data_IF_247946705500
#
_entry.id   IF_247946705500
#
_cell.length_a   1.000
_cell.length_b   1.000
_cell.length_c   1.000
_cell.angle_alpha   90.00
_cell.angle_beta   90.00
_cell.angle_gamma   90.00
#
_symmetry.space_group_name_H-M   'P 1'
#
loop_
_entity.id
_entity.type
_entity.pdbx_description
1 polymer ?
#
# COMPACT_ATOMS: atom_id res chain seq x y z
N UNK A 1 25.17 36.56 -23.69
CA UNK A 1 23.77 37.05 -23.10
C UNK A 1 23.22 35.58 -23.03
N UNK A 2 23.30 34.80 -21.73
CA UNK A 2 22.75 33.53 -21.30
C UNK A 2 21.50 34.23 -20.50
N UNK A 3 20.44 34.26 -20.93
CA UNK A 3 19.02 34.42 -19.80
C UNK A 3 18.11 33.52 -19.58
N UNK A 4 18.61 33.09 -18.22
CA UNK A 4 17.76 32.29 -17.18
C UNK A 4 16.61 31.64 -17.66
N UNK A 5 16.95 30.56 -17.93
CA UNK A 5 16.41 29.02 -18.80
C UNK A 5 15.19 28.55 -16.94
N UNK A 6 15.44 29.07 -15.62
CA UNK A 6 15.60 28.38 -14.42
C UNK A 6 14.11 28.32 -14.54
N UNK A 7 13.25 29.87 -14.71
CA UNK A 7 11.94 29.80 -14.39
C UNK A 7 11.10 29.45 -15.30
N UNK A 8 11.28 28.67 -16.46
CA UNK A 8 10.51 27.61 -17.31
C UNK A 8 10.61 26.00 -16.55
N UNK A 9 11.50 26.04 -16.30
CA UNK A 9 11.21 24.40 -15.56
C UNK A 9 10.73 24.31 -14.21
N UNK A 10 11.12 24.96 -13.74
CA UNK A 10 9.92 25.00 -12.51
C UNK A 10 8.30 25.27 -12.32
N UNK A 11 7.93 25.87 -13.09
CA UNK A 11 6.57 26.09 -13.67
C UNK A 11 5.97 24.61 -14.29
N UNK A 12 6.53 23.45 -14.98
CA UNK A 12 6.46 22.49 -15.54
C UNK A 12 6.59 21.27 -14.67
N UNK A 13 6.97 21.16 -13.57
CA UNK A 13 7.39 20.75 -12.24
C UNK A 13 5.73 20.57 -11.70
N UNK A 14 5.47 21.79 -11.39
CA UNK A 14 3.92 22.18 -10.53
C UNK A 14 3.10 21.49 -11.12
N UNK A 15 3.01 21.49 -12.50
CA UNK A 15 1.87 21.27 -13.15
C UNK A 15 1.83 19.82 -13.43
N UNK A 16 3.13 19.48 -13.61
CA UNK A 16 3.46 17.47 -13.44
C UNK A 16 3.27 17.24 -11.98
N UNK A 17 3.38 17.64 -11.01
CA UNK A 17 3.09 17.58 -9.83
C UNK A 17 1.46 17.69 -9.16
N UNK A 18 0.77 18.56 -9.94
CA UNK A 18 -0.90 18.48 -9.75
C UNK A 18 -1.70 17.81 -10.68
N UNK A 19 -0.53 17.33 -11.63
CA UNK A 19 -1.37 15.81 -12.29
C UNK A 19 -1.10 14.94 -11.62
N UNK A 20 0.39 13.92 -11.21
CA UNK A 20 0.23 13.16 -10.43
C UNK A 20 -0.82 13.34 -9.08
N UNK A 21 -0.29 14.21 -8.58
CA UNK A 21 -1.73 14.40 -7.53
C UNK A 21 -2.85 13.83 -8.47
N UNK A 22 -3.58 14.64 -9.28
CA UNK A 22 -5.06 14.64 -9.31
C UNK A 22 -5.14 13.15 -10.02
N UNK A 23 -4.22 12.27 -10.94
CA UNK A 23 -4.19 11.02 -11.23
C UNK A 23 -4.44 9.96 -10.10
N UNK A 24 -3.07 10.21 -8.96
CA UNK A 24 -3.51 9.74 -7.80
C UNK A 24 -4.59 9.39 -6.93
N UNK A 25 -5.40 10.40 -6.94
CA UNK A 25 -6.87 10.46 -6.23
C UNK A 25 -8.07 9.86 -7.35
N UNK A 26 -7.26 9.85 -8.35
CA UNK A 26 -8.62 9.25 -9.85
C UNK A 26 -8.34 7.89 -9.75
N UNK A 27 -7.26 7.33 -10.02
CA UNK A 27 -6.46 6.23 -9.88
C UNK A 27 -6.09 4.88 -8.22
N UNK A 28 -6.99 5.72 -7.28
CA UNK A 28 -6.19 5.05 -6.06
C UNK A 28 -7.56 4.06 -6.09
N UNK A 29 -7.10 2.94 -5.78
CA UNK A 29 -8.18 1.66 -5.40
C UNK A 29 -8.89 1.94 -4.62
N UNK A 30 -10.48 1.61 -4.81
CA UNK A 30 -11.27 1.69 -3.70
C UNK A 30 -10.92 0.86 -2.39
N UNK A 31 -10.13 0.42 -2.17
CA UNK A 31 -9.66 -0.48 -0.54
C UNK A 31 -8.58 0.51 0.03
N UNK A 32 -7.87 1.66 -0.44
CA UNK A 32 -7.49 2.63 0.09
C UNK A 32 -8.38 3.43 0.55
N UNK A 33 -8.15 3.11 2.62
CA UNK A 33 -8.86 4.36 3.19
C UNK A 33 -8.43 4.81 3.88
N UNK A 34 -7.51 5.23 3.60
CA UNK A 34 -6.62 6.92 3.39
C UNK A 34 -6.13 7.25 2.26
N UNK A 35 -6.22 8.34 1.55
CA UNK A 35 -5.77 8.89 0.57
C UNK A 35 -4.40 8.78 0.57
N UNK A 36 -3.90 8.36 -0.64
CA UNK A 36 -2.29 8.81 -0.63
C UNK A 36 -1.95 10.05 -0.61
N UNK A 37 -1.07 10.68 0.04
CA UNK A 37 -0.62 11.22 0.70
C UNK A 37 0.74 11.78 -0.22
N UNK A 38 0.29 12.51 -1.02
CA UNK A 38 2.04 12.71 -2.12
C UNK A 38 2.81 14.42 -1.55
N UNK A 39 3.73 14.31 -0.58
CA UNK A 39 4.84 15.55 -0.08
C UNK A 39 5.72 15.73 -0.69
N UNK A 40 5.85 16.68 -0.81
CA UNK A 40 7.48 17.44 -1.86
C UNK A 40 8.49 17.54 -0.78
N UNK A 41 9.31 17.03 -1.09
CA UNK A 41 10.79 17.32 -0.21
C UNK A 41 11.67 17.89 -0.64
N UNK A 42 11.65 19.38 -0.49
CA UNK A 42 12.75 20.65 -0.59
C UNK A 42 14.21 19.56 -0.42
N UNK A 43 14.60 20.08 -1.80
CA UNK A 43 16.13 19.54 -2.35
C UNK A 43 17.10 20.71 -1.10
N UNK A 44 17.98 19.72 -0.24
CA UNK A 44 18.81 20.79 0.10
C UNK A 44 20.04 21.45 -0.70
N UNK A 45 19.55 21.15 -1.91
CA UNK A 45 21.08 21.75 -2.95
C UNK A 45 20.92 22.62 -4.07
N UNK A 46 20.73 24.00 -3.89
CA UNK A 46 20.45 25.00 -4.60
C UNK A 46 20.89 24.66 -5.86
N UNK A 47 21.35 24.12 -6.59
CA UNK A 47 21.52 23.65 -8.45
C UNK A 47 21.13 22.47 -8.52
N UNK A 48 20.35 21.62 -7.70
CA UNK A 48 19.83 20.10 -8.28
C UNK A 48 18.62 20.40 -8.95
N UNK A 49 18.47 20.07 -10.10
CA UNK A 49 17.13 20.08 -10.82
C UNK A 49 16.17 18.55 -10.49
N UNK A 50 16.52 18.40 -9.51
CA UNK A 50 15.77 17.14 -8.97
C UNK A 50 14.83 17.99 -8.09
N UNK A 51 13.83 17.17 -8.23
CA UNK A 51 12.98 17.22 -7.30
C UNK A 51 12.36 15.63 -6.31
N UNK A 52 12.39 15.51 -5.05
CA UNK A 52 11.74 14.53 -4.54
C UNK A 52 10.74 15.15 -3.84
N UNK A 53 10.10 13.49 -4.43
CA UNK A 53 8.75 13.21 -3.61
C UNK A 53 8.99 11.76 -2.65
N UNK A 54 7.53 12.33 -1.40
CA UNK A 54 7.43 11.50 -0.87
C UNK A 54 6.05 11.15 -0.75
N UNK A 55 6.09 9.74 -1.14
CA UNK A 55 4.71 8.96 -1.38
C UNK A 55 4.12 8.08 -0.12
N UNK A 56 3.42 8.34 0.68
CA UNK A 56 2.85 7.68 1.85
C UNK A 56 1.69 6.80 1.05
N UNK A 57 1.62 5.64 1.21
CA UNK A 57 0.41 4.68 1.10
C UNK A 57 0.00 3.92 2.65
N UNK A 58 -1.02 3.21 1.91
CA UNK A 58 -1.86 2.50 3.23
C UNK A 58 -0.54 1.60 3.53
N UNK A 59 -0.83 1.19 5.17
CA UNK A 59 -0.08 0.36 6.14
C UNK A 59 1.09 0.85 6.35
N UNK A 60 1.46 1.96 5.92
CA UNK A 60 2.62 2.55 6.66
C UNK A 60 3.81 1.95 5.44
N UNK A 61 3.22 1.87 3.89
CA UNK A 61 3.71 1.36 2.66
C UNK A 61 4.71 3.05 2.52
N UNK A 62 5.44 3.30 2.27
CA UNK A 62 6.09 4.55 1.90
C UNK A 62 7.16 4.33 0.83
N UNK A 63 7.53 5.26 -0.34
CA UNK A 63 8.24 5.30 -1.88
C UNK A 63 9.02 7.03 -1.55
N UNK A 64 9.94 6.69 -1.75
CA UNK A 64 10.13 8.27 -2.09
C UNK A 64 10.90 8.37 -3.26
N UNK A 65 10.63 9.24 -4.41
CA UNK A 65 10.92 9.44 -5.55
C UNK A 65 11.88 10.61 -6.52
N UNK A 66 12.81 10.33 -6.56
CA UNK A 66 13.32 11.07 -7.24
C UNK A 66 13.18 11.57 -9.02
N UNK A 67 12.73 12.67 -9.11
CA UNK A 67 12.16 13.22 -10.35
C UNK A 67 13.26 14.22 -11.14
N UNK A 68 13.22 13.87 -12.00
CA UNK A 68 14.47 14.43 -13.41
C UNK A 68 13.88 15.20 -14.42
N UNK A 69 14.06 16.05 -14.80
CA UNK A 69 13.77 16.82 -16.17
C UNK A 69 14.79 17.07 -16.75
N UNK A 70 15.34 16.39 -17.83
CA UNK A 70 16.09 16.83 -18.99
C UNK A 70 16.00 17.16 -20.53
N UNK A 71 15.94 18.90 -20.76
CA UNK A 71 15.67 18.81 -22.32
C UNK A 71 16.38 17.98 -22.75
N UNK A 72 15.83 17.55 -23.93
CA UNK A 72 16.59 16.90 -24.87
C UNK A 72 16.16 17.60 -26.29
N UNK A 73 15.32 18.71 -26.71
CA UNK A 73 15.80 19.84 -27.49
C UNK A 73 14.53 20.74 -27.14
N UNK A 74 14.14 21.68 -28.26
CA UNK A 74 12.69 22.76 -27.90
C UNK A 74 11.55 22.20 -27.96
N UNK A 75 11.38 20.96 -28.40
CA UNK A 75 10.03 20.38 -28.52
C UNK A 75 10.03 19.11 -27.61
N UNK A 76 11.19 18.47 -27.13
CA UNK A 76 10.97 16.94 -26.24
C UNK A 76 11.68 17.40 -24.80
N UNK A 77 10.81 16.88 -24.13
CA UNK A 77 11.34 16.97 -22.25
C UNK A 77 11.44 15.33 -21.69
N UNK A 78 12.25 15.20 -21.13
CA UNK A 78 12.45 13.61 -20.73
C UNK A 78 12.78 13.65 -19.27
N UNK A 79 11.16 13.17 -18.74
CA UNK A 79 11.29 12.60 -17.51
C UNK A 79 11.92 11.80 -16.77
N UNK A 80 12.76 11.32 -15.56
CA UNK A 80 13.59 10.43 -15.44
C UNK A 80 12.85 9.95 -14.02
N UNK A 81 12.01 9.19 -13.59
CA UNK A 81 11.56 9.02 -12.35
C UNK A 81 12.01 7.82 -11.54
N UNK A 82 12.90 8.10 -10.50
CA UNK A 82 13.58 6.70 -9.91
C UNK A 82 12.85 6.58 -7.90
N UNK A 83 12.69 5.45 -8.29
CA UNK A 83 12.49 5.36 -6.92
C UNK A 83 14.11 5.35 -5.65
N UNK A 84 13.64 5.05 -4.27
CA UNK A 84 14.87 4.42 -3.22
C UNK A 84 14.65 3.25 -3.35
N UNK A 85 14.13 2.23 -3.96
CA UNK A 85 14.23 0.76 -4.47
C UNK A 85 14.85 0.87 -5.00
N UNK A 86 15.63 1.15 -6.38
CA UNK A 86 16.58 1.74 -7.03
C UNK A 86 15.62 1.29 -8.97
N UNK A 87 14.24 1.42 -8.55
CA UNK A 87 13.74 1.05 -9.72
C UNK A 87 13.74 2.59 -10.71
N UNK A 88 13.63 2.57 -11.73
CA UNK A 88 13.50 3.39 -12.43
C UNK A 88 13.06 3.62 -14.03
N UNK A 89 12.02 4.38 -13.92
CA UNK A 89 11.43 4.72 -15.83
C UNK A 89 11.25 5.81 -16.02
N UNK A 90 11.70 5.98 -17.62
CA UNK A 90 12.03 7.18 -18.17
C UNK A 90 10.63 7.41 -18.95
N UNK A 91 10.21 8.75 -18.99
CA UNK A 91 9.03 8.96 -19.77
C UNK A 91 9.51 10.31 -20.90
N UNK A 92 8.73 10.58 -21.79
CA UNK A 92 9.38 11.40 -23.01
C UNK A 92 7.97 12.32 -23.09
N UNK A 93 8.24 13.80 -23.09
CA UNK A 93 7.16 14.84 -23.28
C UNK A 93 7.08 15.50 -24.42
N UNK A 94 6.25 16.28 -25.42
CA UNK A 94 6.46 17.12 -26.37
C UNK A 94 6.44 18.22 -24.68
N UNK A 95 7.75 19.22 -24.84
CA UNK A 95 7.66 20.28 -24.03
C UNK A 95 7.10 21.25 -24.06
N UNK A 96 6.51 21.19 -22.71
CA UNK A 96 4.90 22.76 -22.73
C UNK A 96 4.68 22.88 -23.81
N UNK A 97 3.83 22.10 -24.81
CA UNK A 97 3.81 22.70 -25.95
C UNK A 97 2.23 23.76 -25.32
N UNK A 98 2.42 24.90 -25.64
CA UNK A 98 1.27 26.56 -25.11
C UNK A 98 0.70 25.54 -23.86
N UNK A 99 0.35 26.72 -22.87
CA UNK A 99 -0.66 26.50 -21.65
C UNK A 99 -1.96 25.78 -22.17
N UNK A 100 -2.83 25.89 -23.37
CA UNK A 100 -3.58 25.32 -23.72
C UNK A 100 -3.72 23.49 -24.11
N UNK A 101 -2.45 22.59 -24.53
CA UNK A 101 -2.10 21.60 -24.61
C UNK A 101 -2.07 20.50 -23.51
N UNK A 102 -2.58 20.76 -22.31
CA UNK A 102 -2.62 19.93 -21.07
C UNK A 102 -2.89 18.19 -21.12
N UNK A 103 -2.66 17.82 -22.59
CA UNK A 103 -3.10 16.97 -22.82
C UNK A 103 -1.80 15.85 -22.31
N UNK A 104 -0.17 16.21 -22.83
CA UNK A 104 0.74 15.76 -22.81
C UNK A 104 1.23 15.38 -21.59
N UNK A 105 1.32 16.58 -20.73
CA UNK A 105 1.82 16.19 -19.37
C UNK A 105 0.62 15.79 -18.32
N UNK A 106 -1.11 15.65 -18.93
CA UNK A 106 -1.32 14.77 -18.24
C UNK A 106 -1.31 13.86 -18.48
N UNK A 107 -1.04 12.75 -19.41
CA UNK A 107 -0.32 11.60 -20.22
C UNK A 107 0.56 11.52 -19.21
N UNK A 108 1.48 12.07 -19.12
CA UNK A 108 2.66 11.56 -18.24
C UNK A 108 2.01 11.83 -16.84
N UNK A 109 1.76 12.51 -16.39
CA UNK A 109 1.27 12.66 -14.75
C UNK A 109 0.62 11.26 -14.76
N UNK A 110 -0.62 10.69 -15.07
CA UNK A 110 -1.31 9.43 -14.90
C UNK A 110 -0.27 8.61 -15.38
N UNK A 111 0.69 8.40 -16.27
CA UNK A 111 1.96 7.13 -16.54
C UNK A 111 2.79 7.38 -15.11
N UNK A 112 3.03 8.68 -14.55
CA UNK A 112 4.27 8.12 -13.12
C UNK A 112 3.09 8.00 -12.16
N UNK A 113 1.77 8.42 -11.78
CA UNK A 113 0.93 8.04 -11.23
C UNK A 113 1.02 6.39 -10.64
N UNK A 114 0.35 5.99 -12.03
CA UNK A 114 0.41 4.74 -12.12
C UNK A 114 1.56 3.64 -11.92
N UNK A 115 2.92 4.50 -11.96
CA UNK A 115 3.73 3.56 -11.62
C UNK A 115 4.30 3.57 -10.35
N UNK A 116 4.01 4.81 -9.32
CA UNK A 116 4.31 4.85 -8.65
C UNK A 116 3.08 3.97 -7.48
N UNK A 117 2.24 4.34 -8.20
CA UNK A 117 0.86 3.10 -7.50
C UNK A 117 1.22 1.56 -7.54
N UNK A 118 1.58 1.35 -8.68
CA UNK A 118 2.20 -0.23 -8.67
C UNK A 118 3.90 -0.44 -7.65
N UNK A 119 4.43 0.65 -7.21
CA UNK A 119 5.45 0.73 -6.47
C UNK A 119 5.41 0.40 -5.05
N UNK A 120 4.01 1.10 -4.45
CA UNK A 120 3.18 0.79 -3.43
C UNK A 120 3.07 -0.46 -2.97
N UNK A 121 2.21 -0.97 -4.26
CA UNK A 121 2.27 -2.12 -4.16
C UNK A 121 2.58 -3.34 -4.34
N UNK A 122 4.40 -2.74 -4.53
CA UNK A 122 5.21 -4.04 -4.25
C UNK A 122 6.03 -3.73 -2.87
N UNK A 123 6.29 -2.88 -2.50
CA UNK A 123 6.85 -2.37 -1.34
C UNK A 123 5.67 -3.16 -0.44
N UNK A 124 5.05 -2.96 -0.60
CA UNK A 124 4.00 -3.92 0.30
C UNK A 124 4.10 -5.45 0.12
N UNK A 125 4.44 -5.73 -0.84
CA UNK A 125 4.70 -7.08 -1.02
C UNK A 125 6.18 -7.69 -0.72
N UNK A 126 7.18 -6.76 -0.29
CA UNK A 126 8.51 -6.75 -0.38
C UNK A 126 8.45 -7.07 1.04
N UNK A 127 8.02 -6.31 2.09
CA UNK A 127 8.25 -6.74 3.30
C UNK A 127 7.29 -8.14 3.61
N UNK A 128 7.30 -8.85 3.19
CA UNK A 128 6.57 -10.12 2.98
C UNK A 128 7.56 -11.40 3.35
N UNK A 129 8.70 -10.92 2.56
CA UNK A 129 9.52 -11.87 2.90
C UNK A 129 10.61 -11.85 3.96
N UNK A 130 10.29 -11.33 5.27
CA UNK A 130 10.99 -11.35 6.72
C UNK A 130 10.14 -12.73 6.91
N UNK A 131 10.83 -13.88 6.60
CA UNK A 131 9.96 -15.09 7.44
C UNK A 131 10.54 -15.27 8.92
N UNK A 132 9.12 -14.97 9.65
CA UNK A 132 9.35 -15.94 10.91
C UNK A 132 9.10 -17.59 10.85
N UNK A 133 10.51 -17.80 11.32
CA UNK A 133 11.11 -19.29 11.48
C UNK A 133 10.10 -19.96 12.44
N UNK A 134 9.67 -21.00 11.73
CA UNK A 134 8.65 -21.75 12.67
C UNK A 134 9.21 -22.39 14.22
N UNK A 135 8.74 -21.33 15.05
CA UNK A 135 8.79 -21.37 16.64
C UNK A 135 7.77 -21.84 16.99
N UNK A 136 7.63 -23.36 17.61
CA UNK A 136 6.04 -23.12 18.47
C UNK A 136 5.57 -21.57 18.90
N UNK A 137 4.39 -21.42 18.35
CA UNK A 137 3.49 -20.78 18.82
C UNK A 137 3.71 -19.76 20.43
N UNK A 138 4.36 -18.75 20.25
CA UNK A 138 4.38 -18.35 21.67
C UNK A 138 2.84 -18.16 21.97
N UNK A 139 2.40 -18.81 23.36
CA UNK A 139 1.11 -18.09 23.86
C UNK A 139 0.23 -17.03 23.92
N UNK A 140 1.32 -15.81 23.88
CA UNK A 140 0.86 -14.86 24.16
C UNK A 140 0.83 -13.92 22.85
N UNK A 141 1.44 -14.17 21.88
CA UNK A 141 1.18 -13.68 20.46
C UNK A 141 -0.23 -13.83 19.93
N UNK A 142 -1.22 -12.45 19.58
CA UNK A 142 -2.63 -12.98 19.29
C UNK A 142 -2.68 -13.72 17.82
N UNK A 143 -2.96 -14.86 17.60
CA UNK A 143 -2.99 -14.85 16.34
C UNK A 143 -3.97 -16.28 16.07
N UNK A 144 -4.67 -16.55 15.03
CA UNK A 144 -6.08 -17.31 14.99
C UNK A 144 -5.07 -18.09 13.66
N UNK A 145 -5.99 -19.61 13.95
CA UNK A 145 -5.35 -20.40 12.70
C UNK A 145 -6.89 -20.39 11.99
N UNK A 146 -6.97 -20.38 10.68
CA UNK A 146 -8.35 -20.53 10.09
C UNK A 146 -8.23 -21.58 8.88
N UNK A 147 -9.16 -22.75 8.57
CA UNK A 147 -9.57 -23.61 7.61
C UNK A 147 -9.47 -22.70 6.17
N UNK A 148 -9.56 -23.29 5.15
CA UNK A 148 -10.16 -22.89 3.43
C UNK A 148 -11.30 -22.25 3.84
N UNK A 149 -12.29 -22.58 4.71
CA UNK A 149 -13.75 -22.22 4.84
C UNK A 149 -13.68 -20.75 5.74
N UNK A 150 -12.63 -20.36 6.24
CA UNK A 150 -12.72 -19.61 7.04
C UNK A 150 -13.53 -19.45 8.75
N UNK A 151 -13.54 -20.71 8.81
CA UNK A 151 -13.46 -21.12 9.81
C UNK A 151 -12.26 -21.27 11.31
N UNK A 152 -12.59 -20.98 12.34
CA UNK A 152 -11.19 -21.01 13.45
C UNK A 152 -11.14 -22.28 13.65
N UNK A 153 -10.12 -22.93 13.76
CA UNK A 153 -9.45 -24.24 14.38
C UNK A 153 -8.74 -24.60 15.65
N UNK A 154 -8.09 -23.29 15.45
CA UNK A 154 -7.18 -22.99 16.96
C UNK A 154 -6.85 -21.09 16.61
N UNK A 155 -6.98 -21.10 18.15
CA UNK A 155 -6.30 -19.43 18.51
C UNK A 155 -5.96 -19.45 19.82
N UNK A 156 -4.05 -18.85 19.60
CA UNK A 156 -4.12 -18.78 20.91
C UNK A 156 -4.03 -17.97 22.53
N UNK A 157 -4.12 -17.82 23.66
CA UNK A 157 -4.14 -16.81 24.83
C UNK A 157 -4.16 -15.77 24.84
N UNK A 158 -3.31 -15.58 23.77
CA UNK A 158 -3.06 -13.81 23.43
C UNK A 158 -4.18 -13.29 22.67
N UNK A 159 -4.73 -13.95 21.47
CA UNK A 159 -5.92 -13.94 20.83
C UNK A 159 -7.44 -14.05 21.66
N UNK A 160 -7.20 -15.12 22.94
CA UNK A 160 -8.30 -14.77 23.37
C UNK A 160 -8.23 -13.94 24.22
N UNK A 161 -7.29 -13.29 24.64
CA UNK A 161 -7.60 -12.54 25.91
C UNK A 161 -7.66 -10.50 25.18
N UNK A 162 -7.18 -10.79 23.51
CA UNK A 162 -7.55 -9.84 23.02
C UNK A 162 -8.84 -9.71 22.40
N UNK A 163 -9.37 -10.55 22.22
CA UNK A 163 -10.80 -10.48 21.93
C UNK A 163 -11.99 -10.59 23.25
N UNK A 164 -10.85 -10.57 24.12
CA UNK A 164 -11.77 -10.46 25.58
C UNK A 164 -13.02 -11.77 25.93
N UNK A 165 -12.29 -13.20 25.24
CA UNK A 165 -13.01 -14.18 25.55
C UNK A 165 -12.49 -15.16 26.78
N UNK A 166 -13.50 -15.28 27.59
CA UNK A 166 -12.83 -16.27 29.43
C UNK A 166 -11.84 -17.56 28.08
N UNK A 167 -11.50 -18.56 28.74
CA UNK A 167 -11.12 -19.46 29.07
C UNK A 167 -12.32 -20.67 28.90
N UNK A 168 -13.27 -20.16 29.36
CA UNK A 168 -13.89 -21.28 29.12
C UNK A 168 -15.33 -21.36 28.12
N UNK A 169 -15.32 -19.74 27.49
CA UNK A 169 -16.00 -19.86 26.68
C UNK A 169 -16.12 -20.02 25.23
N UNK A 170 -17.13 -20.33 24.64
CA UNK A 170 -17.03 -21.05 23.32
C UNK A 170 -17.16 -19.73 22.50
N UNK A 171 -15.95 -19.71 21.48
CA UNK A 171 -15.72 -18.82 20.38
C UNK A 171 -17.02 -19.13 19.12
N UNK A 172 -17.64 -18.27 18.51
CA UNK A 172 -18.43 -18.23 17.40
C UNK A 172 -17.02 -18.72 16.32
N UNK A 173 -17.28 -20.19 15.73
CA UNK A 173 -16.36 -21.06 15.12
C UNK A 173 -15.91 -20.23 13.77
N UNK A 174 -16.72 -19.41 13.11
CA UNK A 174 -16.82 -18.58 12.19
C UNK A 174 -15.91 -17.47 12.27
N UNK A 175 -14.68 -17.03 11.39
CA UNK A 175 -14.16 -15.64 11.38
C UNK A 175 -15.05 -14.52 11.23
N UNK A 176 -15.56 -14.77 10.15
CA UNK A 176 -16.57 -14.06 9.57
C UNK A 176 -17.47 -13.23 10.81
N UNK A 177 -17.77 -14.07 11.78
CA UNK A 177 -19.27 -13.70 12.38
C UNK A 177 -17.89 -12.60 13.83
N UNK A 178 -17.36 -12.59 13.49
CA UNK A 178 -16.40 -11.91 14.55
C UNK A 178 -15.89 -10.57 13.66
N UNK A 179 -15.83 -10.49 12.26
CA UNK A 179 -15.64 -9.20 11.38
C UNK A 179 -16.74 -7.84 11.13
N UNK A 180 -16.80 -7.33 11.43
CA UNK A 180 -17.57 -5.78 11.32
C UNK A 180 -18.32 -5.73 10.16
N UNK A 181 -19.16 -5.85 9.43
CA UNK A 181 -19.77 -5.66 8.14
C UNK A 181 -19.45 -4.74 7.28
N UNK A 182 -18.87 -3.64 7.48
CA UNK A 182 -18.40 -2.57 6.80
C UNK A 182 -17.02 -3.27 6.18
N UNK A 183 -16.26 -4.33 6.93
CA UNK A 183 -14.79 -4.77 6.20
C UNK A 183 -15.05 -6.70 5.92
N UNK A 184 -16.15 -6.71 5.77
CA UNK A 184 -16.56 -8.35 5.37
C UNK A 184 -16.49 -8.30 4.14
N UNK A 185 -16.72 -7.66 3.19
CA UNK A 185 -16.61 -8.39 2.02
C UNK A 185 -14.99 -7.96 1.57
N UNK A 186 -14.40 -7.30 2.12
CA UNK A 186 -13.06 -7.12 1.43
C UNK A 186 -12.79 -8.55 2.31
N UNK A 187 -12.34 -8.92 3.69
CA UNK A 187 -12.22 -9.72 4.10
C UNK A 187 -12.42 -11.23 3.47
N UNK A 188 -13.55 -11.51 3.08
CA UNK A 188 -14.49 -12.82 2.39
C UNK A 188 -13.51 -12.95 1.06
N UNK A 189 -13.21 -11.42 0.19
CA UNK A 189 -12.73 -11.55 -1.27
C UNK A 189 -11.11 -11.54 -1.31
N UNK A 190 -10.43 -11.43 -0.03
CA UNK A 190 -8.97 -11.55 0.27
C UNK A 190 -8.55 -13.10 0.47
N UNK A 191 -9.45 -13.74 1.65
CA UNK A 191 -9.60 -15.07 1.62
C UNK A 191 -9.77 -15.92 0.67
N UNK A 192 -10.69 -15.52 -0.25
CA UNK A 192 -11.00 -16.53 -1.44
C UNK A 192 -10.23 -16.22 -2.27
N UNK A 193 -9.01 -15.27 -2.40
CA UNK A 193 -7.94 -15.29 -3.24
C UNK A 193 -6.55 -15.94 -2.19
N UNK A 194 -6.56 -16.10 -1.23
CA UNK A 194 -5.44 -17.03 -0.63
C UNK A 194 -5.80 -18.29 -1.12
N UNK A 195 -7.14 -19.00 -0.78
CA UNK A 195 -7.66 -20.68 -1.13
C UNK A 195 -7.43 -20.41 -2.91
N UNK A 196 -8.20 -20.16 -3.51
CA UNK A 196 -8.54 -19.94 -4.70
C UNK A 196 -7.25 -19.52 -5.55
N UNK A 197 -6.22 -18.68 -5.70
CA UNK A 197 -5.06 -18.04 -6.20
C UNK A 197 -3.95 -18.09 -5.75
N UNK A 198 -3.48 -19.04 -4.44
CA UNK A 198 -2.78 -18.92 -3.58
C UNK A 198 -2.04 -17.68 -3.30
N UNK A 199 -3.24 -16.53 -2.92
CA UNK A 199 -2.38 -15.42 -2.62
C UNK A 199 -1.37 -15.51 -1.13
N UNK A 200 -0.05 -14.87 -1.00
CA UNK A 200 0.20 -15.19 0.33
C UNK A 200 -0.01 -14.82 1.35
N UNK A 201 -0.36 -13.57 1.73
CA UNK A 201 -0.98 -12.95 2.54
C UNK A 201 -1.56 -11.89 2.07
N UNK A 202 -2.24 -11.09 3.47
CA UNK A 202 -3.46 -9.66 3.28
C UNK A 202 -2.77 -9.35 4.88
N UNK A 203 -3.63 -8.21 4.79
CA UNK A 203 -3.37 -6.89 6.05
C UNK A 203 -4.27 -6.52 5.77
N UNK A 204 -4.79 -6.12 6.73
CA UNK A 204 -6.58 -5.45 7.27
C UNK A 204 -6.66 -4.41 8.41
N UNK A 205 -6.90 -3.27 8.55
CA UNK A 205 -7.58 -2.60 9.74
C UNK A 205 -8.80 -3.16 9.48
N UNK A 206 -9.25 -4.04 10.87
CA UNK A 206 -10.48 -4.43 11.22
C UNK A 206 -11.08 -3.75 12.15
N UNK A 207 -12.58 -3.90 12.58
CA UNK A 207 -13.47 -3.93 13.76
C UNK A 207 -13.45 -5.62 13.91
N UNK A 208 -13.12 -5.92 15.03
CA UNK A 208 -13.32 -7.38 15.72
C UNK A 208 -14.39 -7.23 16.60
N UNK A 209 -15.38 -8.24 16.79
CA UNK A 209 -16.17 -8.36 17.75
C UNK A 209 -15.61 -9.12 18.89
N UNK A 210 -15.63 -8.45 20.08
CA UNK A 210 -15.27 -9.35 21.39
C UNK A 210 -16.28 -10.02 21.94
N UNK A 211 -16.32 -11.07 22.75
CA UNK A 211 -16.66 -11.83 23.67
C UNK A 211 -17.96 -10.83 24.43
N UNK A 212 -17.08 -9.76 24.55
CA UNK A 212 -18.31 -8.53 24.91
C UNK A 212 -19.42 -8.16 24.35
N UNK A 213 -19.38 -8.59 23.37
CA UNK A 213 -19.73 -7.56 22.56
C UNK A 213 -19.58 -6.35 21.71
N UNK A 214 -18.44 -5.53 22.55
CA UNK A 214 -17.87 -4.86 21.73
C UNK A 214 -17.23 -4.74 20.64
N UNK A 215 -17.04 -3.95 19.70
CA UNK A 215 -15.87 -3.56 18.39
C UNK A 215 -14.66 -2.74 18.61
N UNK A 216 -13.58 -3.59 18.78
CA UNK A 216 -12.40 -2.85 19.03
C UNK A 216 -11.31 -3.16 17.00
N UNK A 217 -10.82 -2.20 17.05
CA UNK A 217 -9.96 -1.91 16.00
C UNK A 217 -8.66 -2.57 16.60
N UNK A 218 -8.45 -3.69 14.88
CA UNK A 218 -7.17 -4.49 15.00
C UNK A 218 -6.62 -4.24 13.65
N UNK A 219 -5.36 -4.44 13.74
CA UNK A 219 -4.56 -5.02 12.24
C UNK A 219 -4.19 -6.18 12.64
N UNK A 220 -4.93 -6.84 11.11
CA UNK A 220 -4.73 -7.79 10.98
C UNK A 220 -4.01 -8.25 9.74
N UNK A 221 -3.39 -9.30 10.13
CA UNK A 221 -2.61 -10.20 8.86
C UNK A 221 -2.31 -11.35 9.24
N UNK A 222 -2.77 -11.93 7.84
CA UNK A 222 -3.11 -13.08 7.35
C UNK A 222 -1.91 -13.62 6.64
N UNK A 223 -1.51 -14.50 6.75
CA UNK A 223 -0.88 -15.75 6.10
C UNK A 223 -0.95 -16.91 5.64
N UNK A 224 -1.20 -17.36 4.41
CA UNK A 224 -1.80 -18.44 3.67
C UNK A 224 -0.70 -19.11 3.42
N UNK A 225 -0.42 -20.44 4.75
CA UNK A 225 0.05 -21.94 4.81
C UNK A 225 -0.90 -23.02 4.66
N UNK A 226 -1.77 -22.67 3.23
CA UNK A 226 -2.44 -24.21 2.84
C UNK A 226 -1.48 -25.45 2.11
N UNK A 227 -0.19 -24.79 1.56
CA UNK A 227 0.55 -25.43 1.03
C UNK A 227 1.65 -26.08 1.56
N UNK A 228 1.97 -25.18 2.57
CA UNK A 228 3.76 -25.18 3.84
C UNK A 228 2.84 -26.39 4.36
N UNK A 229 2.26 -27.37 4.96
CA UNK A 229 1.54 -28.59 5.49
C UNK A 229 1.05 -28.06 6.72
N UNK A 230 0.81 -27.54 7.29
CA UNK A 230 0.01 -26.77 8.00
C UNK A 230 -1.22 -26.56 7.82
N UNK A 231 -1.63 -26.95 6.18
CA UNK A 231 -3.24 -26.73 5.91
C UNK A 231 -4.01 -25.90 6.29
N UNK A 232 -3.57 -24.36 6.35
CA UNK A 232 -4.37 -23.10 7.34
C UNK A 232 -3.82 -21.75 6.90
N UNK A 233 -5.19 -20.77 7.11
CA UNK A 233 -4.39 -19.41 6.79
C UNK A 233 -4.32 -19.00 8.70
N UNK A 234 -2.90 -18.18 8.81
CA UNK A 234 -2.59 -18.37 10.03
C UNK A 234 -3.12 -16.68 9.76
N UNK A 235 -3.81 -15.72 11.13
CA UNK A 235 -4.02 -14.62 11.21
C UNK A 235 -2.97 -13.73 12.40
N UNK A 236 -2.49 -12.98 12.67
CA UNK A 236 -1.93 -12.62 13.66
C UNK A 236 -2.74 -11.27 13.71
N UNK A 237 -3.05 -11.24 14.64
CA UNK A 237 -3.81 -9.66 15.38
C UNK A 237 -3.03 -8.97 16.18
N UNK A 238 -3.44 -7.80 16.10
CA UNK A 238 -2.22 -6.29 16.93
C UNK A 238 -3.51 -5.52 17.09
N UNK A 239 -3.37 -5.55 18.37
CA UNK A 239 -4.37 -4.13 18.97
C UNK A 239 -3.90 -2.43 18.12
N UNK A 240 -4.48 -1.95 18.36
CA UNK A 240 -4.47 -0.67 17.48
C UNK A 240 -4.31 0.45 19.30
#
# INVERSE_FOLDING_TARGET
>A
MVVSSHHSTDRGVEHLRKCIRGALTKSCPEDYEEALSLQVRESSAPDDDRTSLHLEGPDGASVNVDLEFSPIDEEICHARVETDTGHCRHFWCDRWANPGDSNSIGRIGRAVASFLLHEIERTREIDLDSEPTPSPMPPHVPRLMLDADGYIENLTQGARHLLEYSREASIEPSFFSHVHGQNLQRVMRDLARMVSHRKPKARWLLRVRTGNHRWRWCRAIAQNRLDDGANSIQILLRPL
#
